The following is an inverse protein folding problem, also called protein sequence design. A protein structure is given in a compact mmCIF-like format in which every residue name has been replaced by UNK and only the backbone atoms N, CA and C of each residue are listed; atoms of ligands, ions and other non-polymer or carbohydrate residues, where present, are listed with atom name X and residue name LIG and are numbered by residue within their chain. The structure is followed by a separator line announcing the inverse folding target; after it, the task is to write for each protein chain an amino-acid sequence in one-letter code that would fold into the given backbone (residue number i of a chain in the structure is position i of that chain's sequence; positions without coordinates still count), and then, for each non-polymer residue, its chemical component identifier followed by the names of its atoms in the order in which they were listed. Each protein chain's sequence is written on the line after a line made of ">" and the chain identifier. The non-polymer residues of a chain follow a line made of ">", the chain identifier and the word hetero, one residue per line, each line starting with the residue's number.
data_IF_706079648178
#
_entry.id   IF_706079648178
#
_cell.length_a   1.000
_cell.length_b   1.000
_cell.length_c   1.000
_cell.angle_alpha   90.00
_cell.angle_beta   90.00
_cell.angle_gamma   90.00
#
_symmetry.space_group_name_H-M   'P 1'
#
loop_
_entity.id
_entity.type
_entity.pdbx_description
1 polymer ?
#
# COMPACT_ATOMS: atom_id res chain seq x y z
N UNK A 1 -10.54 -13.94 -21.74
CA UNK A 1 -11.28 -13.85 -20.75
C UNK A 1 -10.37 -13.26 -19.82
N UNK A 2 -10.54 -12.55 -19.33
CA UNK A 2 -9.68 -11.62 -17.92
C UNK A 2 -10.99 -12.28 -17.05
N UNK A 3 -10.41 -14.04 -16.40
CA UNK A 3 -10.97 -14.33 -15.65
C UNK A 3 -9.92 -13.88 -14.30
N UNK A 4 -11.11 -13.49 -12.72
CA UNK A 4 -10.89 -12.94 -11.95
C UNK A 4 -10.43 -11.79 -10.99
N UNK A 5 -10.59 -10.57 -12.22
CA UNK A 5 -10.76 -9.69 -11.47
C UNK A 5 -11.92 -8.52 -10.87
N UNK A 6 -11.94 -8.32 -9.58
CA UNK A 6 -13.10 -7.50 -9.34
C UNK A 6 -12.76 -6.04 -8.96
N UNK A 7 -13.99 -5.41 -9.97
CA UNK A 7 -13.70 -4.01 -9.26
C UNK A 7 -13.95 -3.33 -7.74
N UNK A 8 -13.12 -2.98 -7.47
CA UNK A 8 -13.43 -2.87 -5.86
C UNK A 8 -13.43 -1.09 -5.60
N UNK A 9 -13.52 -0.47 -4.11
CA UNK A 9 -13.53 0.52 -3.41
C UNK A 9 -12.75 0.28 -2.51
N UNK A 10 -11.33 1.37 -2.23
CA UNK A 10 -10.75 0.79 -1.50
C UNK A 10 -10.32 2.21 -0.68
N UNK A 11 -10.47 2.56 0.40
CA UNK A 11 -11.02 3.02 1.32
C UNK A 11 -9.74 3.26 2.45
N UNK A 12 -8.39 4.48 2.62
CA UNK A 12 -6.91 4.11 2.72
C UNK A 12 -7.34 5.74 4.52
N UNK A 13 -6.91 5.30 5.39
CA UNK A 13 -6.64 6.07 6.32
C UNK A 13 -5.32 6.04 6.76
N UNK A 14 -4.31 6.90 6.84
CA UNK A 14 -3.10 7.20 7.30
C UNK A 14 -2.67 8.07 8.58
N UNK A 15 -2.03 7.87 9.30
CA UNK A 15 -1.24 8.70 9.98
C UNK A 15 0.04 8.88 10.63
N UNK A 16 1.09 9.99 10.30
CA UNK A 16 2.16 10.35 10.62
C UNK A 16 2.33 10.56 12.19
N UNK A 17 3.09 10.03 12.72
CA UNK A 17 3.55 11.01 14.26
C UNK A 17 2.13 11.08 15.14
N UNK A 18 1.08 10.62 14.87
CA UNK A 18 0.18 10.86 15.89
C UNK A 18 -0.78 11.60 14.89
N UNK A 19 -0.48 12.29 13.58
CA UNK A 19 -1.18 13.37 12.89
C UNK A 19 -2.28 12.55 12.11
N UNK A 20 -3.46 12.42 11.72
CA UNK A 20 -4.37 11.85 10.67
C UNK A 20 -4.33 12.73 9.52
N UNK A 21 -3.90 12.12 9.08
CA UNK A 21 -4.22 12.73 6.98
C UNK A 21 -5.48 12.52 6.67
N UNK A 22 -6.47 13.24 5.89
CA UNK A 22 -7.77 13.14 5.61
C UNK A 22 -7.75 11.67 4.97
N UNK A 23 -9.40 10.87 5.04
CA UNK A 23 -9.55 9.82 3.99
C UNK A 23 -9.41 10.30 2.95
N UNK A 24 -8.83 8.93 2.00
CA UNK A 24 -8.40 9.24 1.13
C UNK A 24 -9.34 7.74 0.44
N UNK A 25 -10.50 7.66 -1.13
CA UNK A 25 -11.28 6.93 -1.41
C UNK A 25 -10.66 6.71 -2.94
N UNK A 26 -10.32 5.44 -3.75
CA UNK A 26 -9.94 5.04 -4.69
C UNK A 26 -10.76 3.82 -5.09
N UNK A 27 -11.12 4.00 -6.81
CA UNK A 27 -11.46 2.99 -7.21
C UNK A 27 -10.33 2.15 -7.86
N UNK A 28 -10.19 0.64 -7.83
CA UNK A 28 -9.17 -0.18 -8.41
C UNK A 28 -9.79 -1.51 -8.78
N UNK A 29 -8.83 -2.36 -8.89
CA UNK A 29 -9.32 -3.51 -9.30
C UNK A 29 -7.88 -4.57 -7.88
N UNK A 30 -8.98 -5.56 -7.79
CA UNK A 30 -8.73 -6.82 -6.87
C UNK A 30 -8.72 -7.95 -7.57
N UNK A 31 -7.10 -8.94 -7.55
CA UNK A 31 -7.20 -10.42 -8.01
C UNK A 31 -6.45 -11.09 -7.40
N UNK A 32 -6.80 -12.47 -7.20
CA UNK A 32 -5.35 -13.15 -6.24
C UNK A 32 -4.68 -13.75 -8.15
N UNK A 33 -3.61 -14.35 -7.25
CA UNK A 33 -2.50 -15.18 -8.21
C UNK A 33 -1.81 -15.94 -7.43
N UNK A 34 -2.15 -17.28 -7.15
CA UNK A 34 -1.63 -18.14 -6.17
C UNK A 34 -2.40 -17.75 -4.88
N UNK A 35 -1.42 -17.86 -4.08
CA UNK A 35 -1.45 -17.52 -2.40
C UNK A 35 -1.60 -15.73 -1.99
N UNK A 36 -1.06 -15.28 -3.13
CA UNK A 36 -1.14 -13.44 -3.13
C UNK A 36 -2.39 -12.89 -3.75
N UNK A 37 -2.69 -11.38 -2.97
CA UNK A 37 -3.91 -11.01 -3.14
C UNK A 37 -3.36 -9.83 -4.05
N UNK A 38 -3.98 -9.00 -4.98
CA UNK A 38 -3.25 -8.03 -5.47
C UNK A 38 -4.55 -6.97 -5.75
N UNK A 39 -3.90 -5.45 -5.18
CA UNK A 39 -4.65 -4.46 -5.60
C UNK A 39 -3.96 -3.49 -5.83
N UNK A 40 -4.21 -3.30 -7.26
CA UNK A 40 -4.72 -2.10 -8.09
C UNK A 40 -5.08 -0.91 -8.38
N UNK A 41 -4.15 0.30 -8.56
CA UNK A 41 -5.27 1.60 -8.27
C UNK A 41 -4.45 2.91 -8.60
N UNK A 42 -5.29 3.62 -9.31
CA UNK A 42 -4.41 4.92 -9.43
C UNK A 42 -4.53 5.99 -8.91
N UNK A 43 -3.63 6.83 -8.64
CA UNK A 43 -3.38 8.03 -7.19
C UNK A 43 -3.24 9.20 -8.28
N UNK A 44 -3.62 10.78 -8.04
CA UNK A 44 -3.07 11.39 -8.41
C UNK A 44 -1.99 12.34 -7.23
N UNK A 45 -1.13 12.39 -8.18
CA UNK A 45 -0.13 13.08 -6.92
C UNK A 45 0.11 13.84 -7.66
N UNK A 46 -0.44 15.61 -7.04
CA UNK A 46 -0.33 16.98 -6.99
C UNK A 46 1.07 17.28 -7.90
N UNK A 47 1.93 16.80 -7.51
CA UNK A 47 3.55 17.26 -7.83
C UNK A 47 4.16 16.39 -9.29
N UNK A 48 3.44 15.04 -9.19
CA UNK A 48 4.15 14.45 -10.04
C UNK A 48 3.38 13.84 -11.08
N UNK A 49 2.04 14.41 -11.07
CA UNK A 49 0.79 13.31 -11.66
C UNK A 49 0.68 12.11 -11.35
N UNK A 50 -0.33 11.46 -12.56
CA UNK A 50 -0.56 9.85 -12.66
C UNK A 50 0.55 8.94 -11.99
N UNK A 51 0.14 8.64 -10.62
CA UNK A 51 1.10 6.91 -10.18
C UNK A 51 -0.10 6.22 -9.74
N UNK A 52 0.16 4.72 -10.60
CA UNK A 52 0.14 3.49 -10.78
C UNK A 52 0.46 2.72 -9.30
N UNK A 53 -0.19 2.48 -8.62
CA UNK A 53 -0.13 1.57 -7.59
C UNK A 53 -0.57 0.32 -7.30
N UNK A 54 0.42 -0.78 -6.89
CA UNK A 54 0.16 -2.42 -7.34
C UNK A 54 0.77 -2.54 -5.53
N UNK A 55 -0.25 -2.98 -4.43
CA UNK A 55 -0.20 -3.52 -3.51
C UNK A 55 -0.01 -5.42 -3.62
N UNK A 56 0.40 -6.07 -3.22
CA UNK A 56 0.56 -7.07 -3.14
C UNK A 56 0.71 -7.79 -1.50
N UNK A 57 -0.42 -8.61 -1.48
CA UNK A 57 -0.23 -9.10 -0.13
C UNK A 57 0.12 -10.66 -0.37
N UNK A 58 0.93 -11.42 0.62
CA UNK A 58 1.31 -12.55 0.49
C UNK A 58 0.83 -13.65 1.66
N UNK A 59 0.06 -12.86 3.06
CA UNK A 59 -0.39 -13.51 3.88
C UNK A 59 0.29 -13.37 5.04
N UNK A 60 1.72 -12.72 4.86
CA UNK A 60 2.70 -12.50 5.99
C UNK A 60 3.14 -11.01 6.00
N UNK A 61 3.63 -10.55 4.18
CA UNK A 61 4.00 -9.15 3.76
C UNK A 61 3.01 -8.82 2.84
N UNK A 62 3.41 -7.46 3.30
CA UNK A 62 2.43 -6.27 1.87
C UNK A 62 3.95 -5.88 1.19
N UNK A 63 4.00 -5.94 0.26
CA UNK A 63 4.79 -5.41 -1.01
C UNK A 63 3.59 -3.91 -1.85
N UNK A 64 4.29 -3.00 -2.02
CA UNK A 64 3.77 -1.38 -2.63
C UNK A 64 4.82 -0.92 -2.96
N UNK A 65 4.29 -1.39 -4.95
CA UNK A 65 5.02 -0.55 -6.00
C UNK A 65 4.19 0.89 -6.47
N UNK A 66 5.09 1.51 -6.77
CA UNK A 66 4.17 2.47 -7.23
C UNK A 66 5.55 2.76 -8.65
N UNK A 67 4.68 3.46 -10.13
CA UNK A 67 5.33 3.66 -11.31
C UNK A 67 4.65 4.69 -11.76
N UNK A 68 5.04 6.12 -12.53
CA UNK A 68 4.75 6.33 -13.33
C UNK A 68 5.21 8.28 -12.85
N UNK A 69 4.62 9.01 -12.24
CA UNK A 69 4.78 10.26 -11.37
C UNK A 69 5.84 10.09 -10.35
N UNK A 70 5.68 8.92 -9.76
CA UNK A 70 6.52 8.57 -8.59
C UNK A 70 6.68 6.99 -8.92
N UNK A 71 8.26 7.05 -8.50
CA UNK A 71 8.80 5.47 -8.85
C UNK A 71 9.12 4.64 -7.34
N UNK A 72 8.43 4.10 -6.82
CA UNK A 72 8.70 3.60 -5.75
C UNK A 72 8.51 2.50 -5.08
N UNK A 73 9.36 1.46 -4.04
CA UNK A 73 9.26 0.26 -3.84
C UNK A 73 9.73 0.16 -2.20
N UNK A 74 8.36 -0.77 -1.52
CA UNK A 74 8.42 -0.63 -0.31
C UNK A 74 7.91 -2.43 -0.15
N UNK A 75 8.42 -2.56 1.32
CA UNK A 75 8.12 -3.99 1.33
C UNK A 75 8.12 -4.01 2.95
N UNK A 76 7.08 -4.50 3.38
CA UNK A 76 6.46 -4.18 5.35
C UNK A 76 5.99 -6.01 5.28
N UNK A 77 6.96 -5.99 6.49
CA UNK A 77 6.74 -7.60 7.20
C UNK A 77 6.98 -7.12 8.97
N UNK A 78 6.36 -7.98 9.23
CA UNK A 78 6.19 -7.51 10.88
C UNK A 78 7.32 -8.01 11.59
N UNK A 79 8.19 -7.00 12.69
CA UNK A 79 9.21 -7.26 12.81
C UNK A 79 10.61 -6.97 12.40
N UNK A 80 10.67 -6.56 10.82
CA UNK A 80 11.55 -6.94 10.12
C UNK A 80 12.03 -5.51 9.93
N UNK A 81 13.59 -5.22 9.05
CA UNK A 81 13.66 -4.00 8.55
C UNK A 81 14.20 -4.41 7.36
N UNK A 82 13.57 -3.53 6.04
CA UNK A 82 13.49 -3.71 4.57
C UNK A 82 14.07 -2.72 4.02
N UNK A 83 15.04 -2.38 3.03
CA UNK A 83 15.81 -1.70 2.43
C UNK A 83 14.39 -1.21 1.24
N UNK A 84 13.81 0.23 0.84
CA UNK A 84 13.28 0.77 -0.13
C UNK A 84 14.00 1.29 -0.77
N UNK A 85 13.13 1.92 -1.95
CA UNK A 85 13.69 3.54 -2.58
C UNK A 85 12.48 4.41 -3.48
N UNK A 86 12.50 5.02 -3.28
CA UNK A 86 12.00 6.61 -3.51
C UNK A 86 12.74 7.08 -4.91
N UNK A 87 11.66 7.23 -6.03
CA UNK A 87 12.23 8.33 -7.18
C UNK A 87 10.94 8.86 -7.73
N UNK A 88 11.50 10.48 -7.80
CA UNK A 88 10.50 11.38 -8.43
C UNK A 88 11.46 12.34 -9.57
N UNK A 89 10.74 13.10 -10.18
CA UNK A 89 11.49 13.59 -11.51
C UNK A 89 12.66 14.62 -11.12
N UNK A 90 12.79 14.97 -9.62
CA UNK A 90 14.19 15.98 -9.65
C UNK A 90 14.92 15.22 -7.84
N UNK A 91 14.53 13.76 -7.45
CA UNK A 91 14.61 13.37 -5.87
C UNK A 91 14.56 11.58 -6.49
N UNK A 92 16.40 10.93 -6.00
CA UNK A 92 15.76 9.47 -5.56
C UNK A 92 16.36 9.36 -4.28
N UNK A 93 16.28 8.30 -3.65
CA UNK A 93 16.91 8.40 -2.48
C UNK A 93 16.37 6.81 -2.18
N UNK A 94 17.33 5.98 -1.41
CA UNK A 94 17.08 4.74 -0.42
C UNK A 94 16.42 4.66 0.57
N UNK A 95 15.48 4.00 1.34
CA UNK A 95 14.97 4.19 2.47
C UNK A 95 14.95 2.85 3.63
N UNK A 96 15.07 3.17 4.60
CA UNK A 96 14.60 1.85 5.16
C UNK A 96 13.72 2.26 6.25
N UNK A 97 12.69 0.57 5.84
CA UNK A 97 11.22 0.16 6.23
C UNK A 97 11.59 -0.29 7.54
N UNK A 98 11.32 -0.01 8.66
CA UNK A 98 11.18 -1.21 10.02
C UNK A 98 9.56 -1.05 10.67
N UNK A 99 9.33 -2.03 9.73
CA UNK A 99 7.60 -2.60 10.16
C UNK A 99 7.53 -2.93 11.59
N UNK A 100 6.84 -2.23 12.66
CA UNK A 100 6.15 -2.67 13.72
C UNK A 100 4.93 -3.95 14.00
N UNK A 101 3.81 -3.78 13.31
CA UNK A 101 3.03 -4.23 13.05
C UNK A 101 2.34 -4.44 11.53
N UNK A 102 2.06 -5.81 11.63
CA UNK A 102 0.90 -5.56 10.05
C UNK A 102 0.16 -6.94 10.49
N UNK A 103 -1.03 -6.86 10.05
CA UNK A 103 -2.18 -7.27 10.07
C UNK A 103 -2.84 -7.18 8.82
N UNK A 104 -4.14 -7.95 8.99
CA UNK A 104 -4.95 -8.51 8.03
C UNK A 104 -6.51 -9.01 8.78
N UNK A 105 -7.48 -8.28 8.51
CA UNK A 105 -8.74 -8.91 8.57
C UNK A 105 -9.47 -8.96 7.62
N UNK A 106 -10.43 -10.06 6.98
CA UNK A 106 -11.18 -10.24 6.20
C UNK A 106 -11.71 -11.73 6.21
N UNK A 107 -12.03 -12.08 4.77
CA UNK A 107 -12.75 -13.85 4.94
C UNK A 107 -11.61 -14.57 4.49
N UNK A 108 -11.45 -15.81 5.18
CA UNK A 108 -10.49 -16.64 4.83
C UNK A 108 -9.81 -16.54 3.60
N UNK A 109 -8.14 -16.70 4.07
CA UNK A 109 -7.36 -16.64 2.62
C UNK A 109 -7.66 -15.34 1.85
N UNK A 110 -7.58 -14.21 2.35
CA UNK A 110 -7.67 -13.05 2.27
C UNK A 110 -8.91 -12.32 1.03
N UNK A 111 -9.85 -13.00 0.79
CA UNK A 111 -10.80 -12.54 -0.13
C UNK A 111 -11.24 -11.25 0.51
N UNK A 112 -12.40 -10.64 0.07
CA UNK A 112 -12.89 -9.50 -0.03
C UNK A 112 -14.04 -9.70 1.17
N UNK A 113 -14.33 -8.69 1.86
CA UNK A 113 -14.21 -7.47 2.22
C UNK A 113 -12.27 -7.96 3.11
N UNK A 114 -11.30 -7.27 2.38
CA UNK A 114 -10.42 -7.17 3.16
C UNK A 114 -9.87 -5.91 3.83
N UNK A 115 -9.40 -6.11 5.36
CA UNK A 115 -8.34 -4.81 5.49
C UNK A 115 -7.26 -5.34 6.04
N UNK A 116 -6.06 -4.32 5.53
CA UNK A 116 -4.57 -4.29 5.75
C UNK A 116 -4.83 -3.32 6.72
N UNK A 117 -3.58 -3.44 7.74
CA UNK A 117 -3.32 -2.82 8.80
C UNK A 117 -1.90 -2.77 9.16
N UNK A 118 -1.18 -1.83 9.00
CA UNK A 118 0.43 -1.61 9.08
C UNK A 118 0.94 -0.67 9.74
N UNK A 119 1.96 -0.99 10.73
CA UNK A 119 2.75 0.41 11.01
C UNK A 119 4.38 0.08 10.96
N UNK A 120 5.03 1.40 10.69
CA UNK A 120 6.20 1.35 10.28
C UNK A 120 7.02 2.60 10.79
N UNK A 121 8.05 2.12 10.83
CA UNK A 121 9.32 4.07 11.36
C UNK A 121 10.08 3.31 9.44
N UNK A 122 9.67 5.04 9.04
CA UNK A 122 10.39 5.38 8.19
C UNK A 122 11.95 5.95 7.82
N UNK A 123 13.17 5.78 7.57
CA UNK A 123 14.41 5.92 7.66
C UNK A 123 14.80 6.52 6.56
N UNK A 124 15.40 7.62 6.45
CA UNK A 124 16.17 8.41 5.05
C UNK A 124 17.37 8.82 5.35
N UNK A 125 18.53 7.57 4.93
CA UNK A 125 20.16 8.60 5.34
C UNK A 125 20.12 7.89 6.78
N UNK A 126 19.17 6.86 7.45
CA UNK A 126 19.41 6.20 8.49
C UNK A 126 19.02 7.69 9.68
N UNK A 127 18.16 8.50 9.66
CA UNK A 127 17.16 9.73 9.68
C UNK A 127 15.98 9.40 10.39
N UNK A 128 15.14 9.37 11.36
CA UNK A 128 14.19 8.95 11.55
C UNK A 128 13.36 9.83 10.79
N UNK A 129 12.76 9.31 9.83
CA UNK A 129 11.37 10.49 8.88
C UNK A 129 10.47 10.53 9.73
N UNK A 130 9.86 9.51 9.94
CA UNK A 130 8.61 9.48 10.90
C UNK A 130 8.28 8.31 11.29
N UNK A 131 7.26 8.26 11.72
CA UNK A 131 6.30 6.85 12.34
C UNK A 131 4.87 6.41 11.37
N UNK A 132 4.46 5.73 10.88
CA UNK A 132 3.38 6.16 9.84
C UNK A 132 2.70 4.39 10.53
N UNK A 133 1.08 5.08 10.80
CA UNK A 133 0.22 3.80 10.39
C UNK A 133 -0.79 4.03 9.43
N UNK A 134 -1.10 2.89 9.16
CA UNK A 134 -1.91 2.57 7.43
C UNK A 134 -2.68 1.81 7.40
N UNK A 135 -3.96 2.30 6.98
CA UNK A 135 -5.32 1.36 6.98
C UNK A 135 -6.09 1.23 5.85
N UNK A 136 -5.73 0.19 5.28
CA UNK A 136 -6.46 -0.06 3.51
C UNK A 136 -7.61 -0.67 4.10
N UNK A 137 -9.11 -0.45 3.52
CA UNK A 137 -9.95 -1.29 3.44
C UNK A 137 -10.12 -1.29 2.11
N UNK A 138 -10.73 -2.83 2.01
CA UNK A 138 -11.22 -3.01 0.60
C UNK A 138 -12.38 -3.91 0.19
N UNK A 139 -13.37 -3.34 -0.52
CA UNK A 139 -14.12 -3.78 -0.76
C UNK A 139 -14.56 -3.84 -1.99
N UNK A 140 -15.56 -4.86 -2.66
CA UNK A 140 -16.35 -5.11 -3.68
C UNK A 140 -17.14 -3.32 -4.26
N UNK A 141 -16.84 -2.69 -5.75
CA UNK A 141 -17.43 -1.56 -6.09
C UNK A 141 -18.60 -2.30 -6.77
N UNK A 142 -19.99 -2.62 -6.41
CA UNK A 142 -21.12 -3.08 -6.18
C UNK A 142 -22.20 -1.91 -6.82
N UNK A 143 -22.12 -0.66 -7.11
CA UNK A 143 -22.64 0.41 -8.03
C UNK A 143 -22.29 -0.05 -9.64
N UNK A 144 -23.55 -0.61 -9.73
CA UNK A 144 -23.90 -0.92 -11.23
C UNK A 144 -24.57 0.48 -11.25
#
# INVERSE_FOLDING_TARGET
>A
MDEGRSAVLIAIRSSQDGEAAPPVTHRGEFFAKGKSRYIRYEEMDELHGAVRTLIRWSGDEIRLTRRGGVESEQTFAAGSKRQGSYASGHLAFRMTVETEALSAEGEAGGLLPLTLAWTYRLRIEDQLSGRFQLRLHIQEDTHS
#
